data_IF_312520845200
#
_entry.id   IF_312520845200
#
_cell.length_a   1.000
_cell.length_b   1.000
_cell.length_c   1.000
_cell.angle_alpha   90.00
_cell.angle_beta   90.00
_cell.angle_gamma   90.00
#
_symmetry.space_group_name_H-M   'P 1'
#
loop_
_entity.id
_entity.type
_entity.pdbx_description
1 polymer ?
#
# COMPACT_ATOMS: atom_id res chain seq x y z
N UNK A 1 40.19 25.68 22.16
CA UNK A 1 40.47 24.10 21.23
C UNK A 1 39.58 23.77 21.75
N UNK A 2 39.21 23.66 22.96
CA UNK A 2 37.79 22.44 23.21
C UNK A 2 36.52 22.90 22.81
N UNK A 3 36.26 24.09 22.84
CA UNK A 3 34.77 25.10 22.39
C UNK A 3 34.53 24.69 20.85
N UNK A 4 35.53 25.03 20.15
CA UNK A 4 35.43 24.78 18.58
C UNK A 4 35.24 23.38 18.11
N UNK A 5 35.78 22.06 19.16
CA UNK A 5 35.68 20.90 18.80
C UNK A 5 34.34 20.59 19.42
N UNK A 6 33.91 21.23 20.49
CA UNK A 6 32.55 20.90 20.95
C UNK A 6 31.11 21.33 20.12
N UNK A 7 31.77 22.37 19.33
CA UNK A 7 30.75 23.20 18.17
C UNK A 7 30.30 22.49 17.16
N UNK A 8 31.86 21.63 16.37
CA UNK A 8 31.80 20.66 15.50
C UNK A 8 31.12 19.41 15.93
N UNK A 9 31.07 19.09 17.33
CA UNK A 9 30.56 18.13 17.35
C UNK A 9 28.84 17.96 17.37
N UNK A 10 28.47 19.12 17.86
CA UNK A 10 27.29 18.97 18.21
C UNK A 10 26.56 19.33 16.63
N UNK A 11 27.12 20.34 16.19
CA UNK A 11 26.79 20.59 14.50
C UNK A 11 26.75 18.91 13.78
N UNK A 12 27.30 18.18 13.74
CA UNK A 12 27.50 17.07 13.22
C UNK A 12 26.29 16.31 13.53
N UNK A 13 26.37 16.26 15.21
CA UNK A 13 24.88 15.84 15.86
C UNK A 13 23.41 15.97 15.02
N UNK A 14 23.37 17.48 14.81
CA UNK A 14 22.35 17.81 14.74
C UNK A 14 21.58 17.22 13.64
N UNK A 15 22.92 17.60 12.43
CA UNK A 15 22.64 17.15 10.83
C UNK A 15 22.51 15.32 11.23
N UNK A 16 22.65 14.60 11.74
CA UNK A 16 22.62 12.97 12.21
C UNK A 16 21.11 13.00 12.35
N UNK A 17 20.30 13.87 13.39
CA UNK A 17 18.95 13.88 13.75
C UNK A 17 17.97 13.97 12.77
N UNK A 18 18.72 15.30 11.62
CA UNK A 18 17.55 15.29 10.99
C UNK A 18 17.47 14.50 9.56
N UNK A 19 18.29 13.70 9.21
CA UNK A 19 18.92 12.85 8.71
C UNK A 19 18.28 11.59 9.09
N UNK A 20 18.07 11.08 10.41
CA UNK A 20 17.51 9.94 10.79
C UNK A 20 15.49 10.64 10.76
N UNK A 21 14.98 11.57 11.21
CA UNK A 21 13.88 12.21 11.01
C UNK A 21 13.09 12.15 9.96
N UNK A 22 14.18 12.44 8.65
CA UNK A 22 13.89 12.09 6.94
C UNK A 22 14.02 11.02 6.56
N UNK A 23 14.62 9.94 7.35
CA UNK A 23 14.34 8.85 7.03
C UNK A 23 12.94 7.85 7.70
N UNK A 24 13.31 8.72 8.63
CA UNK A 24 11.66 8.17 9.34
C UNK A 24 10.22 8.72 8.87
N UNK A 25 10.68 9.54 7.99
CA UNK A 25 9.24 10.30 7.37
C UNK A 25 8.80 9.15 6.39
N UNK A 26 10.07 8.74 5.31
CA UNK A 26 10.01 7.78 4.10
C UNK A 26 9.66 6.24 4.14
N UNK A 27 10.05 5.62 5.80
CA UNK A 27 9.51 4.51 6.45
C UNK A 27 8.09 4.43 6.69
N UNK A 28 7.47 5.50 7.26
CA UNK A 28 6.29 5.78 7.27
C UNK A 28 5.46 5.87 6.20
N UNK A 29 6.10 6.59 5.50
CA UNK A 29 5.05 6.55 4.17
C UNK A 29 5.08 5.33 3.05
N UNK A 30 6.11 5.10 3.41
CA UNK A 30 6.27 3.19 2.61
C UNK A 30 5.25 2.59 3.48
N UNK A 31 4.90 2.05 4.67
CA UNK A 31 4.60 1.69 5.39
C UNK A 31 2.67 2.21 5.09
N UNK A 32 2.74 3.40 4.80
CA UNK A 32 1.45 3.74 4.93
C UNK A 32 0.72 2.99 3.37
N UNK A 33 1.17 3.72 2.68
CA UNK A 33 0.52 3.43 1.46
C UNK A 33 0.97 1.62 1.12
N UNK A 34 1.48 0.92 1.44
CA UNK A 34 1.66 -0.54 1.07
C UNK A 34 0.63 -1.12 1.96
N UNK A 35 -0.01 -0.75 3.26
CA UNK A 35 -1.28 -0.58 3.92
C UNK A 35 -2.13 -0.82 3.22
N UNK A 36 -2.62 0.62 3.03
CA UNK A 36 -3.76 1.07 2.05
C UNK A 36 -4.04 0.17 0.77
N UNK A 37 -2.43 -0.29 0.06
CA UNK A 37 -2.69 -1.00 -0.83
C UNK A 37 -3.31 -3.01 -0.56
N UNK A 38 -2.65 -2.99 0.59
CA UNK A 38 -3.44 -4.42 0.87
C UNK A 38 -4.66 -4.25 0.92
N UNK A 39 -5.09 -3.22 1.99
CA UNK A 39 -6.53 -3.37 2.10
C UNK A 39 -7.06 -2.95 0.83
N UNK A 40 -6.78 -2.72 -0.37
CA UNK A 40 -7.32 -2.50 -1.22
C UNK A 40 -7.42 -3.86 -1.92
N UNK A 41 -6.38 -4.64 -1.86
CA UNK A 41 -6.23 -6.11 -2.53
C UNK A 41 -7.06 -7.00 -1.76
N UNK A 42 -6.90 -6.81 -0.51
CA UNK A 42 -8.15 -7.66 0.60
C UNK A 42 -9.51 -7.28 0.15
N UNK A 43 -9.94 -6.77 -0.43
CA UNK A 43 -11.25 -5.88 -0.70
C UNK A 43 -11.41 -6.46 -2.36
N UNK A 44 -10.48 -6.70 -3.36
CA UNK A 44 -10.88 -6.78 -4.30
C UNK A 44 -10.96 -8.14 -4.90
N UNK A 45 -9.86 -9.05 -3.76
CA UNK A 45 -10.25 -10.70 -3.70
C UNK A 45 -11.03 -10.74 -3.16
N UNK A 46 -11.86 -10.08 -1.74
CA UNK A 46 -13.06 -10.52 -1.58
C UNK A 46 -14.66 -10.08 -2.47
N UNK A 47 -14.29 -9.34 -3.52
CA UNK A 47 -15.09 -9.02 -4.68
C UNK A 47 -15.15 -10.01 -5.45
N UNK A 48 -13.91 -9.97 -5.67
CA UNK A 48 -14.03 -11.49 -6.66
C UNK A 48 -14.70 -12.93 -6.25
N UNK A 49 -14.42 -13.11 -5.01
CA UNK A 49 -15.31 -14.25 -4.24
C UNK A 49 -16.76 -13.90 -4.16
N UNK A 50 -17.14 -12.40 -4.25
CA UNK A 50 -18.42 -12.54 -4.10
C UNK A 50 -19.27 -12.27 -5.87
N UNK A 51 -18.40 -12.11 -6.47
CA UNK A 51 -19.15 -12.40 -8.12
C UNK A 51 -18.34 -13.42 -8.33
N UNK A 52 -17.84 -14.77 -7.67
CA UNK A 52 -17.29 -15.89 -8.21
C UNK A 52 -17.84 -16.24 -9.41
N UNK A 53 -19.44 -16.52 -9.10
CA UNK A 53 -20.47 -17.24 -9.86
C UNK A 53 -21.22 -16.28 -11.53
N UNK A 54 -20.18 -15.18 -11.74
CA UNK A 54 -20.00 -13.63 -12.50
C UNK A 54 -18.92 -13.87 -13.13
N UNK A 55 -18.66 -14.53 -13.74
CA UNK A 55 -16.79 -14.70 -15.10
C UNK A 55 -16.53 -13.53 -15.48
N UNK A 56 -18.29 -12.74 -15.89
CA UNK A 56 -18.19 -11.59 -16.96
C UNK A 56 -17.69 -10.24 -16.19
N UNK A 57 -17.65 -10.35 -14.83
CA UNK A 57 -17.25 -9.39 -13.68
C UNK A 57 -16.05 -9.64 -13.61
N UNK A 58 -15.55 -10.35 -13.40
CA UNK A 58 -13.99 -10.74 -13.14
C UNK A 58 -12.78 -9.84 -13.44
N UNK A 59 -13.07 -9.40 -15.04
CA UNK A 59 -12.06 -8.27 -15.45
C UNK A 59 -12.67 -6.70 -14.66
N UNK A 60 -13.70 -6.57 -14.23
CA UNK A 60 -13.67 -5.10 -13.63
C UNK A 60 -13.10 -5.38 -12.28
N UNK A 61 -12.99 -6.43 -11.63
CA UNK A 61 -12.18 -7.28 -10.38
C UNK A 61 -10.94 -6.43 -10.64
N UNK A 62 -10.34 -7.39 -11.49
CA UNK A 62 -8.78 -7.48 -11.87
C UNK A 62 -8.30 -6.12 -12.05
N UNK A 63 -8.99 -5.53 -12.96
CA UNK A 63 -8.80 -3.86 -13.41
C UNK A 63 -9.18 -2.69 -12.41
N UNK A 64 -9.50 -3.43 -11.32
CA UNK A 64 -9.53 -2.45 -9.54
C UNK A 64 -10.88 -1.53 -9.84
N UNK A 65 -11.97 -1.47 -11.09
CA UNK A 65 -12.92 -0.77 -10.87
C UNK A 65 -14.20 -1.45 -10.20
N UNK A 66 -13.84 -2.55 -9.55
CA UNK A 66 -14.69 -2.85 -8.71
C UNK A 66 -14.81 -2.23 -7.16
N UNK A 67 -16.08 -1.78 -7.20
CA UNK A 67 -15.55 -0.63 -5.66
C UNK A 67 -14.93 -1.53 -4.26
N UNK A 68 -14.12 -0.52 -3.89
CA UNK A 68 -13.68 -0.56 -2.41
C UNK A 68 -14.17 0.73 -0.76
N UNK A 69 -14.35 -0.25 -0.04
CA UNK A 69 -14.65 0.75 1.39
C UNK A 69 -12.96 1.07 1.46
N UNK A 70 -13.10 2.41 1.82
CA UNK A 70 -11.87 3.31 1.93
C UNK A 70 -10.75 2.62 2.63
N UNK A 71 -9.61 2.48 1.33
CA UNK A 71 -8.63 1.52 2.03
C UNK A 71 -7.54 2.94 2.85
N UNK A 72 -7.87 3.89 2.82
CA UNK A 72 -6.75 4.63 3.98
C UNK A 72 -6.80 4.91 5.20
N UNK A 73 -8.13 4.08 5.84
CA UNK A 73 -8.07 4.26 7.42
C UNK A 73 -6.53 2.77 7.91
N UNK A 74 -6.54 1.68 6.54
CA UNK A 74 -5.49 1.14 7.32
C UNK A 74 -3.74 2.34 6.93
N UNK A 75 -3.60 2.63 6.42
CA UNK A 75 -2.70 3.74 6.20
C UNK A 75 -2.28 5.06 7.27
N UNK A 76 -3.58 5.31 8.15
CA UNK A 76 -3.15 6.10 9.04
C UNK A 76 -2.85 4.76 9.87
N UNK A 77 -3.49 3.80 10.20
CA UNK A 77 -2.72 3.50 11.98
C UNK A 77 -1.27 3.04 11.72
N UNK A 78 -0.83 2.99 9.96
CA UNK A 78 0.34 2.10 9.85
C UNK A 78 1.41 3.90 10.04
N UNK A 79 0.85 4.88 9.58
CA UNK A 79 1.31 6.20 9.50
C UNK A 79 1.66 6.51 10.78
N UNK A 80 0.64 6.75 11.93
CA UNK A 80 0.55 6.45 13.66
C UNK A 80 1.74 5.30 14.44
N UNK A 81 1.62 4.32 13.87
CA UNK A 81 2.80 3.36 14.31
C UNK A 81 3.81 3.75 13.86
N UNK A 82 4.35 4.63 13.10
CA UNK A 82 5.58 5.00 12.45
C UNK A 82 5.90 7.03 12.46
N UNK A 83 5.52 6.86 14.04
CA UNK A 83 5.32 8.20 14.77
C UNK A 83 5.06 9.27 13.56
N UNK A 84 4.33 9.07 12.56
CA UNK A 84 3.70 9.96 11.73
C UNK A 84 2.20 10.27 11.41
N UNK A 85 1.39 11.13 11.26
CA UNK A 85 -0.08 11.66 10.91
C UNK A 85 -0.08 11.70 9.35
N UNK A 86 -0.79 10.84 8.93
CA UNK A 86 -1.43 11.11 7.76
C UNK A 86 -1.50 12.42 7.05
N UNK A 87 -0.86 12.96 6.28
CA UNK A 87 -1.96 14.30 5.28
C UNK A 87 -2.59 13.94 4.60
N UNK A 88 -2.46 12.92 3.51
CA UNK A 88 -2.96 12.49 2.34
C UNK A 88 -2.85 11.39 2.13
N UNK A 89 -4.18 10.86 1.13
CA UNK A 89 -4.47 9.67 1.40
C UNK A 89 -5.28 9.22 -0.07
N UNK A 90 -4.25 9.00 -1.04
CA UNK A 90 -5.49 9.05 -2.64
C UNK A 90 -5.16 7.24 -2.74
N UNK A 91 -6.55 6.78 -3.62
CA UNK A 91 -6.32 5.92 -4.63
C UNK A 91 -7.15 6.22 -5.81
N UNK A 92 -6.87 5.28 -7.03
CA UNK A 92 -7.54 5.57 -7.84
C UNK A 92 -7.29 3.72 -8.90
N UNK A 93 -8.22 3.20 -8.96
CA UNK A 93 -8.42 1.94 -9.17
C UNK A 93 -6.89 1.24 -8.33
N UNK A 94 -6.27 0.33 -8.89
CA UNK A 94 -4.78 -0.25 -8.30
C UNK A 94 -3.63 0.54 -8.42
N UNK A 95 -3.93 1.75 -7.77
CA UNK A 95 -2.75 2.74 -7.57
C UNK A 95 -3.16 3.91 -6.71
N UNK A 96 -2.38 3.83 -5.41
CA UNK A 96 -2.27 4.41 -3.97
C UNK A 96 -1.24 5.46 -3.49
N UNK A 97 -1.71 5.97 -3.52
CA UNK A 97 -0.67 7.67 -3.17
C UNK A 97 -0.63 8.28 -1.16
N UNK A 98 0.01 8.27 -0.89
CA UNK A 98 -0.50 9.23 0.80
C UNK A 98 0.83 10.27 0.63
N UNK A 99 0.77 10.86 1.74
CA UNK A 99 1.56 12.11 1.84
C UNK A 99 1.25 11.74 3.80
N UNK A 100 2.57 12.20 4.26
CA UNK A 100 2.39 11.36 5.65
C UNK A 100 3.22 12.86 6.20
N UNK A 101 3.43 13.30 7.17
CA UNK A 101 4.26 14.10 8.37
C UNK A 101 4.50 13.74 9.75
N UNK A 102 6.10 13.88 10.02
CA UNK A 102 6.50 12.88 11.35
C UNK A 102 5.89 14.08 12.05
N UNK A 103 5.53 13.38 13.78
CA UNK A 103 5.01 14.26 14.30
C UNK A 103 6.39 14.41 15.34
N UNK A 104 7.45 13.68 15.13
CA UNK A 104 8.57 14.73 15.87
C UNK A 104 9.11 15.45 14.55
N UNK A 105 9.89 17.02 15.53
CA UNK A 105 10.24 17.75 14.56
C UNK A 105 11.89 17.43 14.18
N UNK A 106 12.38 18.09 12.99
CA UNK A 106 13.78 17.42 12.82
C UNK A 106 15.30 17.86 13.85
N UNK A 107 14.33 18.32 14.44
CA UNK A 107 15.75 18.43 16.08
C UNK A 107 14.84 18.48 17.37
N UNK A 108 15.09 18.67 18.54
CA UNK A 108 14.93 19.29 19.63
C UNK A 108 16.25 20.87 19.78
N UNK A 109 16.54 21.17 18.44
CA UNK A 109 17.61 21.71 17.83
C UNK A 109 18.31 23.16 18.51
N UNK A 110 19.57 22.66 19.21
CA UNK A 110 20.02 24.07 19.44
C UNK A 110 20.63 24.97 18.58
N UNK A 111 20.05 25.20 17.08
CA UNK A 111 19.81 26.20 15.99
C UNK A 111 17.90 26.87 16.33
N UNK A 112 18.33 27.72 16.96
CA UNK A 112 16.75 28.22 17.07
C UNK A 112 16.04 28.85 15.94
N UNK A 113 14.85 28.12 15.66
CA UNK A 113 13.69 28.31 14.55
C UNK A 113 13.63 27.34 13.95
N UNK A 114 14.09 25.59 14.44
CA UNK A 114 13.60 24.52 13.78
C UNK A 114 12.32 23.07 14.82
N UNK A 115 12.32 23.97 15.78
CA UNK A 115 11.31 23.24 16.64
C UNK A 115 9.97 22.93 16.30
N UNK A 116 9.61 23.52 15.24
CA UNK A 116 8.46 23.37 14.44
C UNK A 116 8.73 22.53 13.22
N UNK A 117 9.82 22.05 12.63
CA UNK A 117 9.55 22.03 11.20
C UNK A 117 9.62 19.72 11.39
N UNK A 118 8.86 19.70 10.67
CA UNK A 118 8.92 18.58 10.52
C UNK A 118 8.57 18.00 9.26
N UNK A 119 9.34 16.43 9.06
CA UNK A 119 9.91 15.97 7.95
C UNK A 119 8.66 15.44 7.42
N UNK A 120 8.42 15.41 6.17
CA UNK A 120 6.99 15.09 4.75
C UNK A 120 7.76 13.98 4.17
N UNK A 121 7.01 13.28 3.64
CA UNK A 121 7.09 12.10 2.46
C UNK A 121 6.11 11.92 1.66
N UNK A 122 6.34 11.15 0.64
CA UNK A 122 5.01 10.74 0.04
C UNK A 122 5.54 8.95 -0.33
N UNK A 123 4.45 8.11 -0.91
CA UNK A 123 4.83 6.98 -1.36
C UNK A 123 3.87 6.80 -1.91
N UNK A 124 4.27 6.05 -2.94
CA UNK A 124 3.02 5.60 -3.82
C UNK A 124 3.32 3.85 -4.16
N UNK A 125 2.27 3.25 -4.11
CA UNK A 125 2.01 1.34 -4.43
C UNK A 125 0.94 1.30 -5.19
N UNK A 126 1.03 0.33 -5.62
CA UNK A 126 0.45 -0.32 -6.82
C UNK A 126 -0.29 -1.88 -6.82
N UNK A 127 -1.71 -2.40 -6.92
CA UNK A 127 -1.59 -3.32 -7.03
C UNK A 127 -1.55 -4.32 -8.74
N UNK A 128 -1.13 -5.11 -8.43
CA UNK A 128 -0.46 -5.79 -9.93
C UNK A 128 -1.36 -7.07 -10.29
N UNK A 129 -2.39 -7.45 -11.06
CA UNK A 129 -2.76 -8.38 -11.80
C UNK A 129 -2.06 -9.59 -11.64
N UNK A 130 -2.11 -11.04 -11.08
CA UNK A 130 -0.84 -12.14 -11.62
C UNK A 130 -2.11 -12.49 -12.37
N UNK A 131 -3.37 -12.95 -12.35
CA UNK A 131 -4.11 -14.14 -12.92
C UNK A 131 -4.46 -13.41 -14.18
N UNK A 132 -4.55 -14.76 -15.63
CA UNK A 132 -5.18 -14.22 -16.89
C UNK A 132 -6.47 -15.73 -16.85
N UNK A 133 -7.44 -14.97 -17.43
CA UNK A 133 -8.62 -16.31 -17.73
C UNK A 133 -8.91 -16.00 -19.01
N UNK A 134 -10.03 -17.01 -19.86
CA UNK A 134 -10.53 -16.35 -20.47
C UNK A 134 -12.08 -16.37 -20.04
N UNK A 135 -12.43 -15.21 -20.42
CA UNK A 135 -13.95 -15.11 -20.44
C UNK A 135 -15.06 -15.54 -21.19
N UNK A 136 -16.15 -16.22 -20.71
CA UNK A 136 -17.09 -16.81 -21.22
C UNK A 136 -17.42 -16.40 -22.42
N UNK A 137 -17.83 -16.81 -23.54
CA UNK A 137 -18.57 -16.30 -24.51
C UNK A 137 -19.95 -15.88 -24.26
N UNK A 138 -20.52 -16.41 -23.79
CA UNK A 138 -22.10 -15.97 -23.16
C UNK A 138 -21.73 -15.98 -21.06
N UNK A 139 -23.12 -15.45 -20.84
CA UNK A 139 -22.82 -15.23 -19.38
C UNK A 139 -23.16 -16.77 -19.14
N UNK A 140 -22.52 -17.71 -18.44
CA UNK A 140 -22.69 -18.94 -18.04
C UNK A 140 -23.51 -19.37 -17.06
N UNK A 141 -24.76 -19.16 -17.66
CA UNK A 141 -25.42 -19.71 -16.15
C UNK A 141 -25.45 -21.66 -16.28
N UNK A 142 -24.14 -21.42 -15.32
CA UNK A 142 -24.09 -22.36 -14.81
C UNK A 142 -22.94 -22.61 -13.82
N UNK A 143 -22.46 -23.52 -12.80
CA UNK A 143 -22.10 -23.92 -12.31
C UNK A 143 -20.27 -24.16 -13.00
N UNK A 144 -19.77 -24.17 -14.09
CA UNK A 144 -18.90 -24.27 -14.76
C UNK A 144 -18.02 -23.25 -14.80
N UNK A 145 -17.54 -22.65 -13.93
CA UNK A 145 -16.39 -21.76 -13.79
C UNK A 145 -14.93 -21.89 -14.86
N UNK A 146 -14.42 -20.90 -15.10
CA UNK A 146 -13.41 -20.93 -16.17
C UNK A 146 -12.39 -20.99 -15.22
N UNK A 147 -10.97 -21.74 -16.09
CA UNK A 147 -9.87 -21.74 -15.06
C UNK A 147 -8.71 -20.08 -14.90
N UNK A 148 -8.52 -19.87 -13.63
CA UNK A 148 -7.16 -18.96 -13.68
C UNK A 148 -6.07 -19.35 -13.77
N UNK A 149 -5.48 -19.03 -14.36
CA UNK A 149 -3.99 -18.38 -14.42
C UNK A 149 -3.01 -18.04 -13.99
N UNK A 150 -2.82 -17.83 -12.92
CA UNK A 150 -1.95 -17.13 -11.50
C UNK A 150 -0.70 -17.21 -11.77
N UNK A 151 0.18 -16.48 -12.48
CA UNK A 151 1.74 -16.80 -13.01
C UNK A 151 2.19 -18.42 -12.95
N UNK A 152 1.66 -18.85 -13.72
CA UNK A 152 2.14 -20.55 -14.14
C UNK A 152 1.59 -21.23 -13.30
N UNK A 153 0.38 -21.12 -12.29
CA UNK A 153 0.07 -21.79 -12.05
C UNK A 153 -1.87 -21.65 -12.51
N UNK A 154 -2.03 -23.34 -12.83
CA UNK A 154 -3.69 -23.26 -12.71
C UNK A 154 -4.38 -23.73 -11.66
N UNK A 155 -5.07 -22.72 -11.57
CA UNK A 155 -6.34 -22.76 -10.54
C UNK A 155 -7.91 -22.92 -10.99
N UNK A 156 -8.81 -24.13 -11.09
CA UNK A 156 -9.69 -24.38 -10.74
C UNK A 156 -11.23 -24.03 -9.92
N UNK A 157 -11.28 -22.72 -10.14
CA UNK A 157 -12.09 -22.22 -8.80
C UNK A 157 -13.95 -23.47 -8.74
N UNK A 158 -13.92 -23.55 -7.46
CA UNK A 158 -15.38 -24.20 -7.18
C UNK A 158 -15.90 -23.36 -5.84
N UNK A 159 -17.05 -22.89 -6.12
CA UNK A 159 -17.66 -22.28 -5.27
C UNK A 159 -17.96 -23.14 -4.33
N UNK A 160 -18.41 -24.49 -4.16
CA UNK A 160 -18.34 -25.55 -2.92
C UNK A 160 -17.01 -26.00 -2.05
N UNK A 161 -16.14 -25.55 -2.52
CA UNK A 161 -14.54 -25.62 -2.23
C UNK A 161 -13.68 -24.37 -2.34
N UNK A 162 -13.90 -23.39 -0.93
CA UNK A 162 -12.69 -23.02 -0.42
C UNK A 162 -11.45 -22.95 -0.75
N UNK A 163 -10.74 -24.34 -1.00
CA UNK A 163 -9.52 -24.51 -0.47
C UNK A 163 -8.74 -24.65 -2.41
N UNK A 164 -10.36 -24.94 -3.36
CA UNK A 164 -9.46 -24.60 -4.75
C UNK A 164 -9.60 -22.77 -5.28
N UNK A 165 -9.68 -22.04 -4.37
CA UNK A 165 -9.65 -20.75 -4.34
C UNK A 165 -7.98 -20.20 -4.82
N UNK A 166 -7.60 -19.33 -5.04
CA UNK A 166 -6.71 -18.78 -4.92
C UNK A 166 -6.55 -17.72 -3.99
N UNK A 167 -5.63 -17.54 -2.91
CA UNK A 167 -5.44 -16.48 -1.71
C UNK A 167 -5.34 -15.48 -2.84
N UNK A 168 -5.37 -13.91 -1.49
CA UNK A 168 -5.33 -12.56 -2.60
C UNK A 168 -4.16 -12.47 -3.23
N UNK A 169 -2.85 -12.60 -1.98
CA UNK A 169 -1.70 -12.83 -3.06
C UNK A 169 -1.29 -13.59 -3.89
N UNK A 170 -1.78 -15.00 -4.23
CA UNK A 170 -1.90 -15.55 -5.65
C UNK A 170 -2.44 -14.76 -6.80
N UNK A 171 -4.20 -13.91 -6.24
CA UNK A 171 -4.46 -12.94 -7.41
C UNK A 171 -3.79 -11.71 -7.89
N UNK A 172 -3.13 -10.93 -6.71
CA UNK A 172 -2.73 -9.77 -6.91
C UNK A 172 -1.42 -9.82 -5.98
N UNK A 173 -0.44 -9.04 -6.41
CA UNK A 173 1.17 -8.34 -6.14
C UNK A 173 0.76 -7.20 -5.38
N UNK A 174 1.27 -6.81 -4.53
CA UNK A 174 1.21 -5.52 -4.16
C UNK A 174 2.64 -5.14 -3.77
N UNK A 175 3.37 -3.74 -4.09
CA UNK A 175 4.63 -3.13 -4.42
C UNK A 175 4.49 -1.89 -4.14
N UNK A 176 5.66 -0.55 -3.86
CA UNK A 176 5.74 0.32 -4.28
C UNK A 176 6.25 0.88 -5.41
N UNK A 177 5.55 1.84 -6.21
CA UNK A 177 5.80 1.97 -7.07
C UNK A 177 7.36 2.90 -7.08
N UNK A 178 8.21 2.69 -8.25
CA UNK A 178 9.36 3.11 -8.22
C UNK A 178 9.02 4.86 -9.12
N UNK A 179 9.23 5.62 -8.67
CA UNK A 179 9.07 6.80 -9.21
C UNK A 179 9.95 7.29 -9.90
#
# INVERSE_FOLDING_TARGET
MVAGLLFLAFAYLAVGQAAVNRGGAQTAADAAVLAAAQSGRDQLAAAWVADLLHPEKWGDVFDGESPVDNPCARAEQLAAQNDATLNDCNWQLLRYTVDVETNKSVGDSVVPGTEDIHSKAAATAVIEPRCTFDPPEEAAGGDELPPLDCDGKTWNPDPDDEATLPSPEDLFDVHLAAD
#
